data_IF_512308213040
#
_entry.id   IF_512308213040
#
_cell.length_a   1.000
_cell.length_b   1.000
_cell.length_c   1.000
_cell.angle_alpha   90.00
_cell.angle_beta   90.00
_cell.angle_gamma   90.00
#
_symmetry.space_group_name_H-M   'P 1'
#
loop_
_entity.id
_entity.type
_entity.pdbx_description
1 polymer ?
#
# COMPACT_ATOMS: atom_id res chain seq x y z
N UNK A 1 6.72 10.07 6.99
CA UNK A 1 6.32 10.85 8.35
C UNK A 1 5.15 11.60 7.37
N UNK A 2 4.59 12.34 8.14
CA UNK A 2 2.96 12.65 8.31
C UNK A 2 3.15 14.45 8.37
N UNK A 3 2.82 15.35 7.75
CA UNK A 3 3.07 16.55 8.41
C UNK A 3 1.72 17.64 7.89
N UNK A 4 1.60 18.32 8.66
CA UNK A 4 0.21 19.61 8.17
C UNK A 4 0.31 20.73 8.11
N UNK A 5 -0.02 21.40 6.90
CA UNK A 5 0.32 22.31 6.66
C UNK A 5 -0.84 23.24 5.62
N UNK A 6 -1.03 24.42 6.33
CA UNK A 6 -2.27 25.29 6.21
C UNK A 6 -1.77 25.90 4.49
N UNK A 7 -2.75 25.61 3.94
CA UNK A 7 -2.60 25.66 2.43
C UNK A 7 -2.05 27.74 2.11
N UNK A 8 -2.50 28.41 2.44
CA UNK A 8 -1.98 29.71 2.63
C UNK A 8 -0.42 30.01 2.99
N UNK A 9 -0.32 28.88 3.96
CA UNK A 9 1.08 29.29 4.19
C UNK A 9 2.28 28.64 3.52
N UNK A 10 2.17 27.96 2.64
CA UNK A 10 3.11 27.12 1.71
C UNK A 10 3.12 26.77 0.50
N UNK A 11 4.41 27.10 -0.58
CA UNK A 11 4.06 27.40 -2.29
C UNK A 11 4.00 25.48 -2.55
N UNK A 12 3.38 25.27 -3.16
CA UNK A 12 3.07 23.99 -3.88
C UNK A 12 4.38 23.43 -4.38
N UNK A 13 5.50 24.35 -4.76
CA UNK A 13 6.52 23.16 -5.30
C UNK A 13 7.31 22.88 -4.06
N UNK A 14 7.58 23.70 -3.01
CA UNK A 14 8.07 23.16 -1.25
C UNK A 14 7.16 22.02 -0.74
N UNK A 15 5.97 22.11 -1.04
CA UNK A 15 5.06 21.13 -0.70
C UNK A 15 5.39 19.60 -1.47
N UNK A 16 5.55 19.93 -3.12
CA UNK A 16 5.67 18.42 -4.20
C UNK A 16 7.34 18.06 -3.21
N UNK A 17 8.16 18.74 -3.30
CA UNK A 17 9.35 18.26 -2.70
C UNK A 17 9.49 16.96 -1.54
N UNK A 18 9.13 17.64 -0.68
CA UNK A 18 8.85 16.69 0.58
C UNK A 18 8.36 15.94 0.18
N UNK A 19 6.95 15.54 -0.28
CA UNK A 19 6.11 14.08 -1.40
C UNK A 19 7.36 13.82 -1.83
N UNK A 20 8.11 14.25 -2.74
CA UNK A 20 9.22 13.81 -3.39
C UNK A 20 10.19 12.98 -2.05
N UNK A 21 10.82 13.67 -1.52
CA UNK A 21 11.42 13.32 -0.68
C UNK A 21 10.49 11.91 0.80
N UNK A 22 9.78 11.55 0.38
CA UNK A 22 8.97 10.49 0.97
C UNK A 22 7.99 11.12 2.36
N UNK A 23 7.65 12.28 2.21
CA UNK A 23 6.93 13.05 3.24
C UNK A 23 4.99 12.83 2.71
N UNK A 24 4.28 12.92 3.57
CA UNK A 24 2.58 12.74 3.09
C UNK A 24 2.59 14.03 3.65
N UNK A 25 1.77 14.93 3.12
CA UNK A 25 1.23 16.58 3.54
C UNK A 25 0.02 16.15 3.52
N UNK A 26 -0.77 16.59 4.38
CA UNK A 26 -2.48 17.30 5.36
C UNK A 26 -2.34 18.68 4.97
N UNK A 27 -2.91 19.41 3.95
CA UNK A 27 -3.39 20.11 3.86
C UNK A 27 -4.50 20.63 4.38
N UNK A 28 -4.37 21.80 5.17
CA UNK A 28 -5.32 22.27 6.00
C UNK A 28 -6.06 23.60 5.68
N UNK A 29 -7.06 24.30 5.75
CA UNK A 29 -7.56 25.34 5.68
C UNK A 29 -8.11 26.04 6.87
N UNK A 30 -7.16 26.78 7.22
CA UNK A 30 -7.90 27.75 8.72
C UNK A 30 -7.58 26.63 9.99
N UNK A 31 -6.79 25.77 9.56
CA UNK A 31 -6.19 24.62 10.49
C UNK A 31 -7.19 23.32 10.65
N UNK A 32 -8.65 23.50 9.76
CA UNK A 32 -9.31 22.34 8.92
C UNK A 32 -8.44 21.61 8.04
N UNK A 33 -8.13 20.41 8.65
CA UNK A 33 -7.94 19.25 7.26
C UNK A 33 -9.30 19.23 5.70
N UNK A 34 -8.50 19.58 4.63
CA UNK A 34 -9.41 19.59 3.91
C UNK A 34 -8.88 18.58 2.33
N UNK A 35 -7.40 18.36 2.38
CA UNK A 35 -6.79 17.26 1.40
C UNK A 35 -5.50 16.50 2.11
N UNK A 36 -5.35 15.95 1.15
CA UNK A 36 -3.71 15.40 1.07
C UNK A 36 -2.99 15.32 0.00
N UNK A 37 -1.74 15.17 0.68
CA UNK A 37 -0.57 15.44 -0.99
C UNK A 37 0.04 13.99 -0.46
N UNK A 38 0.07 12.96 -1.51
CA UNK A 38 1.11 12.07 -1.25
C UNK A 38 2.07 11.49 -2.10
N UNK A 39 3.23 10.50 -2.32
CA UNK A 39 3.57 10.33 -3.43
C UNK A 39 3.01 9.89 -4.27
N UNK A 40 2.85 9.71 -5.62
CA UNK A 40 2.18 8.83 -6.56
C UNK A 40 3.23 7.51 -6.38
N UNK A 41 2.84 6.78 -5.32
CA UNK A 41 3.45 5.54 -5.02
C UNK A 41 3.29 4.96 -6.69
N UNK A 42 4.29 4.74 -7.25
CA UNK A 42 4.23 3.38 -8.71
C UNK A 42 3.44 2.67 -7.61
N UNK A 43 2.22 2.23 -7.99
CA UNK A 43 1.65 0.82 -7.73
C UNK A 43 2.94 0.03 -7.67
N UNK A 44 3.00 -0.52 -6.73
CA UNK A 44 4.20 -1.94 -6.80
C UNK A 44 4.16 -2.56 -8.18
N UNK A 45 5.01 -2.50 -8.93
CA UNK A 45 5.11 -2.77 -9.92
C UNK A 45 4.36 -4.51 -10.11
N UNK A 46 3.39 -4.41 -10.94
CA UNK A 46 2.34 -5.84 -11.28
C UNK A 46 3.50 -6.80 -10.97
N UNK A 47 5.02 -6.86 -11.70
CA UNK A 47 6.18 -7.45 -11.55
C UNK A 47 6.78 -7.70 -9.81
N UNK A 48 6.86 -6.95 -9.18
CA UNK A 48 7.13 -6.69 -7.83
C UNK A 48 6.19 -7.75 -6.74
N UNK A 49 4.27 -7.21 -7.25
CA UNK A 49 3.67 -8.03 -6.19
C UNK A 49 3.24 -9.55 -6.86
N UNK A 50 3.67 -9.89 -7.77
CA UNK A 50 3.91 -11.40 -8.28
C UNK A 50 4.98 -11.91 -7.79
N UNK A 51 6.01 -11.31 -7.85
CA UNK A 51 7.39 -11.56 -7.26
C UNK A 51 6.81 -11.72 -5.41
N UNK A 52 6.17 -10.90 -4.44
CA UNK A 52 6.32 -10.88 -3.61
C UNK A 52 4.79 -12.16 -3.24
N UNK A 53 4.04 -12.47 -4.16
CA UNK A 53 3.12 -13.57 -4.21
C UNK A 53 3.72 -14.34 -4.15
N UNK A 54 4.73 -15.16 -4.82
CA UNK A 54 5.44 -15.91 -5.40
C UNK A 54 6.50 -16.36 -3.77
N UNK A 55 6.90 -15.45 -3.51
CA UNK A 55 8.74 -15.82 -2.45
C UNK A 55 6.85 -16.48 -0.99
N UNK A 56 5.80 -15.73 -1.03
CA UNK A 56 5.28 -16.28 0.27
C UNK A 56 4.66 -17.43 -0.18
N UNK A 57 4.71 -17.79 -1.32
CA UNK A 57 3.91 -18.98 -1.43
C UNK A 57 5.02 -20.56 -1.87
N UNK A 58 6.10 -19.73 -1.71
CA UNK A 58 7.80 -20.73 -1.62
C UNK A 58 7.83 -21.51 -0.34
N UNK A 59 6.97 -20.38 0.34
CA UNK A 59 7.51 -20.72 2.09
C UNK A 59 6.40 -21.80 3.12
N UNK A 60 5.06 -22.58 2.17
CA UNK A 60 4.19 -23.13 2.22
C UNK A 60 4.41 -24.63 2.07
N UNK A 61 3.53 -25.21 2.78
CA UNK A 61 3.31 -26.78 2.95
C UNK A 61 3.08 -26.97 1.22
N UNK A 62 3.58 -27.87 0.81
CA UNK A 62 2.77 -28.33 -0.52
C UNK A 62 2.20 -29.27 0.24
N UNK A 63 0.60 -29.47 -0.61
CA UNK A 63 -0.37 -30.09 -0.53
C UNK A 63 -0.27 -31.42 -1.54
N UNK A 64 -0.54 -32.74 -1.40
CA UNK A 64 -1.03 -33.96 -2.42
C UNK A 64 -2.41 -33.90 -3.19
N UNK A 65 -2.51 -33.92 -3.72
CA UNK A 65 -3.70 -34.97 -4.66
C UNK A 65 -4.41 -35.31 -3.50
N UNK A 66 -4.11 -36.24 -2.85
CA UNK A 66 -4.72 -37.23 -1.93
C UNK A 66 -5.51 -36.61 -0.55
N UNK A 67 -4.69 -35.59 -0.05
CA UNK A 67 -4.79 -34.46 1.03
C UNK A 67 -6.16 -33.47 0.83
N UNK A 68 -6.23 -33.25 -0.50
CA UNK A 68 -7.22 -32.43 -1.49
C UNK A 68 -8.35 -33.53 -1.58
N UNK A 69 -8.14 -34.46 -2.20
CA UNK A 69 -9.30 -35.51 -2.03
C UNK A 69 -10.32 -35.54 -0.53
N UNK A 70 -9.34 -35.92 0.25
CA UNK A 70 -9.57 -36.65 1.69
C UNK A 70 -10.88 -35.05 2.10
N UNK A 71 -9.77 -33.60 2.41
CA UNK A 71 -10.90 -32.30 2.35
C UNK A 71 -11.88 -32.38 1.54
N UNK A 72 -12.38 -32.11 0.42
CA UNK A 72 -12.99 -32.53 -0.68
C UNK A 72 -14.31 -33.61 -0.22
N UNK A 73 -14.47 -34.39 0.65
CA UNK A 73 -14.78 -35.47 0.83
C UNK A 73 -15.29 -35.02 2.21
N UNK A 74 -14.68 -34.79 3.19
CA UNK A 74 -15.15 -33.90 4.50
C UNK A 74 -15.56 -32.94 4.48
N UNK A 75 -15.88 -31.83 4.05
CA UNK A 75 -16.31 -30.85 3.02
C UNK A 75 -17.71 -31.22 2.71
N UNK A 76 -18.19 -32.30 2.01
CA UNK A 76 -19.52 -32.54 1.54
C UNK A 76 -20.67 -33.84 2.34
N UNK A 77 -19.99 -33.75 3.55
CA UNK A 77 -21.12 -34.34 4.59
C UNK A 77 -21.32 -33.44 5.86
#
# INVERSE_FOLDING_TARGET
>A
MTITVNIGDADLSELLAKVEAGEDVVLARDGVPVAQLTSVTQPISKAELIETILRERAGRKTVTQEEIAEWKQIGRR
#
